data_IF_760566953946
#
_entry.id   IF_760566953946
#
_cell.length_a   1.000
_cell.length_b   1.000
_cell.length_c   1.000
_cell.angle_alpha   90.00
_cell.angle_beta   90.00
_cell.angle_gamma   90.00
#
_symmetry.space_group_name_H-M   'P 1'
#
loop_
_entity.id
_entity.type
_entity.pdbx_description
1 polymer ?
#
# COMPACT_ATOMS: atom_id res chain seq x y z
N UNK A 1 10.82 23.24 9.23
CA UNK A 1 10.08 21.95 10.38
C UNK A 1 9.15 21.37 9.14
N UNK A 2 9.54 20.54 8.12
CA UNK A 2 8.12 20.11 7.66
C UNK A 2 7.56 19.01 7.96
N UNK A 3 6.15 20.05 8.10
CA UNK A 3 4.76 18.89 8.10
C UNK A 3 4.26 18.45 7.15
N UNK A 4 5.29 16.95 6.98
CA UNK A 4 4.91 16.31 5.54
C UNK A 4 3.33 15.17 5.82
N UNK A 5 2.80 15.54 4.91
CA UNK A 5 1.17 14.99 4.97
C UNK A 5 1.24 13.74 5.91
N UNK A 6 0.80 13.63 7.01
CA UNK A 6 0.36 12.54 8.01
C UNK A 6 -0.59 12.03 6.64
N UNK A 7 -0.36 10.75 6.69
CA UNK A 7 -1.95 9.58 6.49
C UNK A 7 -2.54 9.26 7.66
N UNK A 8 -3.63 10.11 7.69
CA UNK A 8 -4.25 10.08 9.23
C UNK A 8 -5.04 8.98 9.31
N UNK A 9 -5.97 8.50 8.21
CA UNK A 9 -6.52 7.62 7.76
C UNK A 9 -6.27 6.93 6.34
N UNK A 10 -6.25 5.12 6.36
CA UNK A 10 -6.15 4.05 4.93
C UNK A 10 -7.73 4.17 5.07
N UNK A 11 -8.47 5.15 3.49
CA UNK A 11 -9.57 4.92 3.53
C UNK A 11 -10.42 4.11 2.37
N UNK A 12 -9.68 4.60 1.41
CA UNK A 12 -9.18 3.65 -0.16
C UNK A 12 -8.00 4.07 -0.73
N UNK A 13 -7.30 3.09 -0.77
CA UNK A 13 -5.70 3.22 -1.56
C UNK A 13 -5.77 1.95 -2.61
N UNK A 14 -5.01 2.63 -3.79
CA UNK A 14 -4.59 1.76 -4.38
C UNK A 14 -3.18 1.81 -4.75
N UNK A 15 -2.09 0.68 -5.08
CA UNK A 15 -0.76 1.06 -4.89
C UNK A 15 -0.03 0.03 -6.19
N UNK A 16 0.68 0.03 -6.79
CA UNK A 16 1.10 -0.41 -7.71
C UNK A 16 2.17 -0.61 -7.54
N UNK A 17 3.13 -1.27 -7.50
CA UNK A 17 4.45 -1.51 -7.71
C UNK A 17 4.99 -2.34 -8.33
N UNK A 18 6.22 -1.44 -9.16
CA UNK A 18 6.91 -3.09 -10.13
C UNK A 18 8.45 -3.12 -10.13
N UNK A 19 8.82 -4.23 -9.29
CA UNK A 19 10.01 -4.63 -9.03
C UNK A 19 10.88 -4.64 -10.60
N UNK A 20 12.35 -4.44 -10.40
CA UNK A 20 13.16 -4.36 -11.20
C UNK A 20 13.23 -5.94 -11.60
N UNK A 21 13.25 -6.85 -11.39
CA UNK A 21 12.92 -8.45 -11.82
C UNK A 21 11.18 -8.67 -12.11
N UNK A 22 10.81 -7.90 -12.70
CA UNK A 22 9.47 -8.13 -13.12
C UNK A 22 8.45 -8.18 -12.47
N UNK A 23 8.51 -8.79 -11.45
CA UNK A 23 7.41 -9.02 -10.56
C UNK A 23 6.56 -7.61 -9.94
N UNK A 24 5.18 -7.39 -10.12
CA UNK A 24 4.23 -6.73 -9.54
C UNK A 24 3.48 -7.08 -9.15
N UNK A 25 3.30 -5.83 -7.28
CA UNK A 25 2.66 -6.01 -6.39
C UNK A 25 1.56 -5.02 -6.55
N UNK A 26 0.01 -5.58 -6.51
CA UNK A 26 -0.76 -4.84 -6.04
C UNK A 26 -1.48 -4.67 -5.26
N UNK A 27 -1.87 -3.64 -3.93
CA UNK A 27 -2.29 -3.53 -3.00
C UNK A 27 -3.74 -2.59 -3.16
N UNK A 28 -4.74 -3.31 -2.43
CA UNK A 28 -5.73 -2.48 -2.76
C UNK A 28 -6.35 -2.30 -1.42
N UNK A 29 -6.77 -1.41 -0.83
CA UNK A 29 -7.49 -1.38 0.14
C UNK A 29 -8.88 -0.58 0.48
N UNK A 30 -9.78 -1.01 0.36
CA UNK A 30 -11.06 -0.48 0.89
C UNK A 30 -11.66 -1.05 2.79
N UNK A 31 -11.40 0.38 3.22
CA UNK A 31 -11.77 0.02 4.71
C UNK A 31 -13.29 -0.22 5.12
N UNK A 32 -14.28 0.10 3.95
CA UNK A 32 -16.08 -0.84 4.02
C UNK A 32 -16.10 -2.03 3.31
N UNK A 33 -14.61 -2.51 2.67
CA UNK A 33 -14.55 -3.67 1.65
C UNK A 33 -13.56 -4.37 2.33
N UNK A 34 -12.75 -4.43 1.46
CA UNK A 34 -11.18 -5.39 1.33
C UNK A 34 -9.85 -4.86 1.55
N UNK A 35 -9.11 -5.58 2.26
CA UNK A 35 -8.02 -5.65 1.93
C UNK A 35 -7.08 -6.63 0.82
N UNK A 36 -6.85 -6.44 -0.43
CA UNK A 36 -6.24 -6.99 -1.52
C UNK A 36 -5.26 -6.72 -1.59
N UNK A 37 -4.10 -7.82 -1.97
CA UNK A 37 -2.93 -8.32 -2.06
C UNK A 37 -3.08 -9.17 -3.55
N UNK A 38 -2.56 -8.60 -4.85
CA UNK A 38 -1.82 -9.21 -5.72
C UNK A 38 -0.01 -9.40 -6.12
N UNK A 39 0.41 -10.38 -5.85
CA UNK A 39 1.94 -10.28 -6.45
C UNK A 39 1.60 -11.16 -7.97
N UNK A 40 2.22 -10.88 -9.22
CA UNK A 40 2.52 -11.48 -10.02
C UNK A 40 4.27 -11.10 -10.53
N UNK A 41 4.23 -11.98 -11.22
CA UNK A 41 5.14 -12.45 -11.83
C UNK A 41 5.21 -12.99 -13.31
N UNK A 42 6.49 -12.95 -14.39
CA UNK A 42 6.07 -13.14 -15.18
C UNK A 42 4.76 -13.25 -16.21
N UNK A 43 3.89 -12.16 -15.68
CA UNK A 43 2.63 -11.95 -16.10
C UNK A 43 1.13 -13.36 -15.34
N UNK A 44 1.68 -14.03 -14.06
CA UNK A 44 1.26 -15.38 -13.64
C UNK A 44 0.87 -14.56 -12.44
N UNK A 45 -0.31 -15.05 -11.45
CA UNK A 45 -0.28 -14.51 -10.41
C UNK A 45 0.14 -15.61 -9.50
N UNK A 46 1.57 -15.25 -8.75
CA UNK A 46 1.98 -15.67 -7.66
C UNK A 46 1.78 -16.29 -6.34
N UNK A 47 0.72 -14.85 -5.80
CA UNK A 47 0.28 -15.25 -4.83
C UNK A 47 -0.82 -14.10 -4.49
N UNK A 48 -1.99 -14.30 -3.96
CA UNK A 48 -2.90 -13.17 -3.84
C UNK A 48 -3.47 -13.51 -2.13
N UNK A 49 -4.23 -12.39 -1.79
CA UNK A 49 -4.52 -12.69 -0.52
C UNK A 49 -5.75 -11.27 -0.81
N UNK A 50 -7.02 -11.60 0.07
CA UNK A 50 -8.01 -11.17 0.24
C UNK A 50 -8.49 -11.46 1.39
N UNK A 51 -8.59 -10.34 2.45
CA UNK A 51 -9.40 -10.15 3.62
C UNK A 51 -10.34 -9.24 3.91
N UNK A 52 -11.49 -9.05 4.61
CA UNK A 52 -12.25 -7.76 5.45
C UNK A 52 -11.51 -7.01 5.79
N UNK A 53 -11.17 -5.83 5.52
CA UNK A 53 -10.86 -4.48 6.21
C UNK A 53 -11.38 -4.64 7.86
N UNK A 54 -12.13 -5.16 8.18
CA UNK A 54 -12.50 -5.48 9.60
C UNK A 54 -12.00 -6.28 9.85
N UNK A 55 -11.63 -7.43 9.81
CA UNK A 55 -10.72 -8.84 10.15
C UNK A 55 -9.68 -8.56 10.03
N UNK A 56 -9.10 -7.58 9.45
CA UNK A 56 -7.19 -7.50 9.07
C UNK A 56 -7.07 -6.84 10.55
N UNK A 57 -5.81 -7.88 10.74
CA UNK A 57 -5.31 -7.39 12.27
C UNK A 57 -4.62 -5.78 12.82
N UNK A 58 -4.81 -5.19 13.50
CA UNK A 58 -4.47 -4.10 14.01
C UNK A 58 -3.32 -3.60 13.73
N UNK A 59 -2.09 -4.60 13.96
CA UNK A 59 -0.69 -4.00 13.90
C UNK A 59 -0.53 -4.64 11.79
N UNK A 60 -1.10 -5.06 11.49
CA UNK A 60 -1.24 -5.23 9.84
C UNK A 60 -1.61 -3.80 9.52
N UNK A 61 -2.29 -3.20 9.56
CA UNK A 61 -3.19 -1.80 9.82
C UNK A 61 -1.93 -1.01 9.65
N UNK A 62 -1.68 -0.67 10.90
CA UNK A 62 -0.30 0.25 11.56
C UNK A 62 0.78 -0.08 10.38
N UNK A 63 1.37 -1.15 9.81
CA UNK A 63 2.30 -1.47 9.19
C UNK A 63 2.24 -0.89 7.80
N UNK A 64 0.70 -1.15 7.06
CA UNK A 64 0.33 -0.52 5.99
C UNK A 64 0.28 1.10 5.57
N UNK A 65 -0.31 1.50 7.06
CA UNK A 65 0.02 3.41 7.32
C UNK A 65 1.39 3.23 7.37
N UNK A 66 2.13 2.93 8.01
CA UNK A 66 3.84 3.55 8.18
C UNK A 66 4.14 3.53 6.50
N UNK A 67 4.05 2.29 5.63
CA UNK A 67 4.38 2.34 4.27
C UNK A 67 4.13 3.29 4.06
N UNK A 68 2.90 3.41 3.74
CA UNK A 68 2.10 4.87 2.98
C UNK A 68 2.91 6.10 3.61
N UNK A 69 3.19 6.08 5.07
CA UNK A 69 3.62 7.23 5.03
C UNK A 69 4.93 7.61 4.38
N UNK A 70 5.80 6.61 4.20
CA UNK A 70 6.45 6.24 3.84
C UNK A 70 6.80 6.91 2.49
N UNK A 71 6.15 6.08 1.98
CA UNK A 71 5.96 7.03 0.47
C UNK A 71 5.44 8.11 -0.09
N UNK A 72 4.93 8.76 0.55
CA UNK A 72 4.23 10.33 0.99
C UNK A 72 5.70 11.23 1.04
N UNK A 73 6.37 10.65 1.78
CA UNK A 73 6.99 11.74 2.59
C UNK A 73 8.32 11.48 1.75
N UNK A 74 8.39 10.38 0.66
CA UNK A 74 9.48 10.10 -0.08
C UNK A 74 9.14 11.23 -1.72
N UNK A 75 7.51 10.71 -1.40
CA UNK A 75 7.48 11.90 -2.97
C UNK A 75 7.32 13.36 -2.61
N UNK A 76 7.16 13.61 -1.71
CA UNK A 76 6.94 14.93 -1.82
C UNK A 76 8.44 15.80 -1.35
N UNK A 77 9.79 14.76 -0.87
CA UNK A 77 11.22 15.15 -1.27
C UNK A 77 11.63 15.35 -2.82
N UNK A 78 10.68 14.46 -3.78
CA UNK A 78 11.42 14.57 -4.83
C UNK A 78 10.45 15.53 -5.75
N UNK A 79 9.68 15.70 -5.28
CA UNK A 79 8.70 16.80 -6.12
C UNK A 79 9.12 18.12 -5.25
N UNK A 80 9.88 18.36 -4.48
CA UNK A 80 10.32 19.80 -3.55
C UNK A 80 11.89 20.42 -4.65
N UNK A 81 12.25 19.42 -4.87
CA UNK A 81 13.72 19.35 -5.81
C UNK A 81 13.55 19.44 -7.33
#
# INVERSE_FOLDING_TARGET
MDNGKVVDAINCVEIVLTKACGERIEVNVDTNGLLYIDVESDKQCTMNYAEAWKKVPTDQKERLKEMLEGLVNSLDQVLEN
#
